data_IF_921014932716
#
_entry.id   IF_921014932716
#
_cell.length_a   1.000
_cell.length_b   1.000
_cell.length_c   1.000
_cell.angle_alpha   90.00
_cell.angle_beta   90.00
_cell.angle_gamma   90.00
#
_symmetry.space_group_name_H-M   'P 1'
#
loop_
_entity.id
_entity.type
_entity.pdbx_description
1 polymer ?
#
# COMPACT_ATOMS: atom_id res chain seq x y z
N UNK A 1 8.80 -18.76 -29.88
CA UNK A 1 8.78 -17.53 -30.03
C UNK A 1 7.60 -17.44 -28.61
N UNK A 2 6.37 -17.40 -28.31
CA UNK A 2 5.48 -17.42 -27.20
C UNK A 2 6.46 -17.65 -25.67
N UNK A 3 7.40 -18.92 -25.50
CA UNK A 3 8.17 -18.67 -24.33
C UNK A 3 8.56 -17.31 -24.22
N UNK A 4 8.78 -16.41 -24.65
CA UNK A 4 10.09 -14.97 -24.46
C UNK A 4 9.35 -14.16 -24.76
N UNK A 5 8.20 -14.32 -24.90
CA UNK A 5 7.14 -13.11 -25.34
C UNK A 5 5.94 -12.98 -23.62
N UNK A 6 6.09 -14.23 -23.29
CA UNK A 6 5.21 -14.08 -21.52
C UNK A 6 6.24 -13.54 -20.81
N UNK A 7 7.13 -12.97 -20.76
CA UNK A 7 8.15 -12.29 -20.03
C UNK A 7 8.12 -10.94 -19.99
N UNK A 8 7.77 -10.30 -18.72
CA UNK A 8 7.39 -8.92 -19.36
C UNK A 8 8.88 -7.76 -19.33
N UNK A 9 8.88 -6.99 -20.93
CA UNK A 9 9.87 -6.43 -21.02
C UNK A 9 10.73 -4.91 -19.97
N UNK A 10 10.01 -4.78 -19.12
CA UNK A 10 10.01 -3.73 -17.93
C UNK A 10 10.16 -4.00 -16.44
N UNK A 11 10.45 -5.56 -16.02
CA UNK A 11 10.78 -6.02 -14.80
C UNK A 11 12.07 -5.31 -13.81
N UNK A 12 12.50 -5.24 -13.07
CA UNK A 12 13.48 -4.99 -11.97
C UNK A 12 14.35 -6.03 -12.84
N UNK A 13 15.49 -5.59 -12.28
CA UNK A 13 17.12 -6.19 -12.42
C UNK A 13 16.51 -7.93 -12.35
N UNK A 14 16.50 -8.38 -10.62
CA UNK A 14 16.48 -9.13 -9.93
C UNK A 14 15.42 -10.55 -11.04
N UNK A 15 14.00 -9.89 -11.08
CA UNK A 15 13.06 -10.16 -11.79
C UNK A 15 13.82 -10.87 -13.26
N UNK A 16 14.32 -9.99 -13.66
CA UNK A 16 14.86 -9.99 -15.16
C UNK A 16 15.80 -11.32 -15.07
N UNK A 17 16.81 -11.23 -14.65
CA UNK A 17 17.71 -11.51 -14.78
C UNK A 17 18.04 -12.93 -14.17
N UNK A 18 17.62 -13.28 -12.32
CA UNK A 18 17.45 -13.97 -11.63
C UNK A 18 16.37 -14.95 -11.43
N UNK A 19 15.10 -14.66 -11.87
CA UNK A 19 14.09 -15.52 -11.94
C UNK A 19 13.40 -16.18 -13.10
N UNK A 20 12.66 -14.93 -14.13
CA UNK A 20 12.21 -14.97 -15.81
C UNK A 20 13.33 -15.99 -15.74
N UNK A 21 14.42 -16.53 -16.25
CA UNK A 21 14.72 -17.19 -16.78
C UNK A 21 14.58 -18.98 -16.16
N UNK A 22 14.37 -18.99 -15.27
CA UNK A 22 13.73 -19.99 -14.78
C UNK A 22 12.30 -20.48 -14.52
N UNK A 23 11.46 -19.13 -14.20
CA UNK A 23 9.65 -19.40 -13.84
C UNK A 23 9.11 -19.70 -15.51
N UNK A 24 9.46 -18.97 -16.25
CA UNK A 24 9.01 -19.30 -18.02
C UNK A 24 9.51 -20.75 -18.00
N UNK A 25 10.05 -21.59 -17.59
CA UNK A 25 9.88 -22.98 -17.58
C UNK A 25 9.51 -23.64 -16.89
N UNK A 26 8.76 -23.28 -15.56
CA UNK A 26 8.04 -23.80 -14.85
C UNK A 26 6.33 -23.45 -15.04
N UNK A 27 6.33 -22.16 -15.50
CA UNK A 27 5.36 -21.64 -16.33
C UNK A 27 4.62 -22.54 -17.68
N UNK A 28 5.43 -22.97 -18.55
CA UNK A 28 5.73 -24.00 -19.66
C UNK A 28 4.94 -25.41 -18.66
N UNK A 29 5.68 -26.21 -17.89
CA UNK A 29 5.31 -27.15 -17.04
C UNK A 29 4.43 -27.34 -17.02
N UNK A 30 3.43 -26.06 -15.91
CA UNK A 30 2.57 -25.72 -15.38
C UNK A 30 1.33 -26.01 -16.61
N UNK A 31 1.63 -25.55 -17.69
CA UNK A 31 0.47 -25.48 -18.83
C UNK A 31 0.45 -26.77 -19.39
N UNK A 32 1.44 -27.61 -19.65
CA UNK A 32 1.66 -28.88 -19.93
C UNK A 32 0.46 -29.89 -18.78
N UNK A 33 1.00 -29.40 -17.66
CA UNK A 33 0.08 -30.20 -16.69
C UNK A 33 -1.16 -29.87 -16.65
N UNK A 34 -1.81 -28.43 -17.39
CA UNK A 34 -3.23 -28.09 -17.32
C UNK A 34 -3.42 -27.62 -15.86
N UNK A 35 -2.48 -27.16 -15.45
CA UNK A 35 -2.78 -26.01 -14.40
C UNK A 35 -2.92 -24.51 -14.81
N UNK A 36 -3.97 -23.88 -14.01
CA UNK A 36 -4.40 -22.25 -14.12
C UNK A 36 -3.47 -21.67 -13.15
N UNK A 37 -3.09 -20.37 -13.62
CA UNK A 37 -3.10 -19.03 -13.07
C UNK A 37 -3.24 -19.23 -11.59
N UNK A 38 -4.63 -19.33 -11.41
CA UNK A 38 -5.06 -18.92 -10.55
C UNK A 38 -4.81 -19.73 -9.05
N UNK A 39 -4.48 -21.46 -9.53
CA UNK A 39 -3.99 -22.47 -8.61
C UNK A 39 -2.17 -22.10 -8.44
N UNK A 40 -1.36 -21.91 -8.98
CA UNK A 40 -0.20 -21.39 -9.06
C UNK A 40 0.00 -20.19 -7.98
N UNK A 41 -1.00 -18.95 -8.20
CA UNK A 41 -1.10 -17.96 -7.37
C UNK A 41 -1.22 -18.54 -6.06
N UNK A 42 -2.16 -19.65 -5.74
CA UNK A 42 -2.78 -19.68 -4.22
C UNK A 42 -1.54 -20.78 -4.20
N UNK A 43 -0.54 -21.47 -4.93
CA UNK A 43 0.39 -22.24 -4.43
C UNK A 43 1.73 -20.92 -3.67
N UNK A 44 1.74 -20.13 -4.81
CA UNK A 44 2.62 -18.40 -4.22
C UNK A 44 2.40 -18.64 -2.88
N UNK A 45 0.90 -18.20 -2.66
CA UNK A 45 0.30 -17.44 -1.08
C UNK A 45 0.48 -18.73 0.18
N UNK A 46 0.24 -19.81 0.02
CA UNK A 46 0.51 -20.70 0.82
C UNK A 46 1.89 -21.20 0.93
N UNK A 47 2.93 -20.48 -0.29
CA UNK A 47 4.26 -21.05 0.26
C UNK A 47 4.74 -19.88 1.21
N UNK A 48 4.35 -18.43 0.91
CA UNK A 48 4.67 -17.61 1.64
C UNK A 48 4.08 -17.65 3.31
N UNK A 49 2.99 -17.90 2.88
CA UNK A 49 2.31 -18.33 4.85
C UNK A 49 3.53 -19.32 5.47
N UNK A 50 3.82 -20.58 4.75
CA UNK A 50 4.77 -21.29 5.65
C UNK A 50 6.36 -21.01 5.93
N UNK A 51 6.58 -19.68 5.06
CA UNK A 51 7.50 -18.87 5.31
C UNK A 51 7.64 -18.28 6.74
N UNK A 52 6.23 -17.56 6.21
CA UNK A 52 5.65 -16.49 7.68
C UNK A 52 5.93 -17.32 9.11
N UNK A 53 5.48 -18.37 8.78
CA UNK A 53 5.54 -19.72 10.04
C UNK A 53 6.74 -20.17 10.29
N UNK A 54 7.54 -20.04 9.16
CA UNK A 54 8.83 -20.48 9.71
C UNK A 54 9.97 -19.34 10.23
N UNK A 55 9.85 -18.09 9.96
CA UNK A 55 9.76 -16.81 10.46
C UNK A 55 9.95 -16.96 11.89
N UNK A 56 8.16 -17.04 12.19
CA UNK A 56 7.59 -16.77 13.56
C UNK A 56 8.35 -17.92 14.28
N UNK A 57 9.09 -18.78 14.01
CA UNK A 57 9.87 -19.57 14.87
C UNK A 57 10.93 -19.14 15.63
N UNK A 58 11.41 -18.11 15.08
CA UNK A 58 13.00 -17.06 15.98
C UNK A 58 13.98 -18.09 16.18
N UNK A 59 14.38 -19.00 15.28
CA UNK A 59 15.48 -19.86 15.33
C UNK A 59 15.69 -19.53 13.88
N UNK A 60 17.01 -19.20 13.80
CA UNK A 60 18.27 -19.22 12.92
C UNK A 60 17.83 -20.39 11.84
N UNK A 61 17.60 -21.79 12.06
CA UNK A 61 16.99 -22.22 10.72
C UNK A 61 15.53 -22.49 10.51
N UNK A 62 15.00 -21.84 10.98
CA UNK A 62 13.43 -20.80 10.78
C UNK A 62 13.65 -19.78 9.45
N UNK A 63 14.57 -18.49 10.31
CA UNK A 63 15.03 -17.72 9.21
C UNK A 63 15.42 -18.40 7.94
N UNK A 64 16.65 -19.06 8.31
CA UNK A 64 17.30 -19.50 6.77
C UNK A 64 15.93 -20.11 6.03
N UNK A 65 14.71 -20.88 6.91
CA UNK A 65 14.09 -21.77 5.57
C UNK A 65 13.31 -20.66 5.01
N UNK A 66 12.94 -19.43 5.43
CA UNK A 66 11.91 -18.86 5.76
C UNK A 66 12.65 -17.76 4.34
N UNK A 67 13.82 -17.73 4.40
CA UNK A 67 14.25 -16.31 3.34
C UNK A 67 14.24 -17.58 2.03
N UNK A 68 14.30 -18.92 1.98
CA UNK A 68 14.55 -19.60 0.41
C UNK A 68 12.93 -19.63 0.13
N UNK A 69 12.03 -20.10 1.08
CA UNK A 69 10.84 -20.30 0.66
C UNK A 69 10.21 -19.38 0.36
N UNK A 70 10.42 -17.63 0.88
CA UNK A 70 10.16 -16.45 0.31
C UNK A 70 10.48 -16.28 -1.37
N UNK A 71 12.03 -16.77 -1.92
CA UNK A 71 12.24 -16.59 -3.05
C UNK A 71 11.44 -17.88 -3.59
N UNK A 72 11.28 -18.82 -3.17
CA UNK A 72 10.68 -20.30 -4.22
C UNK A 72 8.73 -19.39 -4.15
N UNK A 73 8.45 -18.75 -2.91
CA UNK A 73 6.93 -17.73 -3.28
C UNK A 73 7.11 -16.60 -4.71
N UNK A 74 8.13 -16.25 -4.49
CA UNK A 74 8.74 -15.21 -5.68
C UNK A 74 8.56 -15.57 -7.07
N UNK A 75 9.49 -16.83 -7.28
CA UNK A 75 8.96 -17.24 -8.68
C UNK A 75 8.13 -18.20 -8.73
N UNK A 76 6.92 -18.68 -7.78
CA UNK A 76 6.07 -19.32 -8.40
C UNK A 76 4.71 -17.75 -9.12
N UNK A 77 4.90 -16.62 -7.92
CA UNK A 77 4.35 -15.37 -8.54
C UNK A 77 4.34 -14.75 -9.79
N UNK A 78 5.91 -15.03 -10.12
CA UNK A 78 6.21 -14.69 -11.87
C UNK A 78 5.57 -15.73 -12.29
N UNK A 79 5.44 -17.05 -12.05
CA UNK A 79 5.29 -18.06 -12.75
C UNK A 79 3.80 -18.02 -13.70
N UNK A 80 2.64 -17.13 -12.32
CA UNK A 80 1.20 -17.44 -12.58
C UNK A 80 0.68 -16.32 -14.11
N UNK A 81 1.69 -15.02 -13.71
CA UNK A 81 1.50 -14.05 -15.04
C UNK A 81 2.18 -14.35 -15.98
N UNK A 82 3.35 -15.29 -15.96
CA UNK A 82 4.10 -15.89 -17.08
C UNK A 82 2.84 -17.08 -17.73
N UNK A 83 2.34 -17.79 -17.03
CA UNK A 83 1.66 -18.80 -17.47
C UNK A 83 -0.21 -18.22 -17.56
N UNK A 84 -0.13 -17.06 -17.34
CA UNK A 84 -1.52 -16.38 -17.83
C UNK A 84 -1.13 -15.63 -19.26
N UNK A 85 -0.20 -15.34 -19.33
CA UNK A 85 0.06 -14.82 -20.80
C UNK A 85 0.70 -16.23 -21.60
N UNK A 86 1.40 -17.30 -21.15
CA UNK A 86 1.61 -18.20 -22.19
C UNK A 86 0.29 -18.87 -22.86
N UNK A 87 -0.69 -18.91 -21.53
CA UNK A 87 -2.09 -20.09 -22.21
C UNK A 87 -2.71 -19.03 -22.73
N UNK A 88 -2.73 -18.13 -22.71
CA UNK A 88 -4.15 -16.97 -22.44
C UNK A 88 -5.30 -17.03 -22.02
N UNK A 89 -5.05 -17.03 -20.61
CA UNK A 89 -6.01 -17.61 -19.53
C UNK A 89 -6.14 -16.37 -18.42
N UNK A 90 -6.78 -15.36 -19.15
CA UNK A 90 -6.88 -14.27 -18.21
C UNK A 90 -8.66 -13.93 -17.15
N UNK A 91 -8.89 -13.70 -16.25
CA UNK A 91 -9.66 -13.47 -15.45
C UNK A 91 -9.46 -12.49 -14.45
N UNK A 92 -10.62 -11.32 -14.27
CA UNK A 92 -10.80 -10.37 -13.48
C UNK A 92 -10.40 -11.24 -11.99
N UNK A 93 -11.09 -12.20 -11.64
CA UNK A 93 -10.83 -12.98 -10.65
C UNK A 93 -9.22 -12.75 -10.11
N UNK A 94 -8.51 -13.33 -11.21
CA UNK A 94 -7.18 -13.97 -11.45
C UNK A 94 -6.19 -12.81 -10.72
N UNK A 95 -6.74 -11.81 -11.64
CA UNK A 95 -6.27 -10.33 -11.35
C UNK A 95 -5.96 -9.31 -9.89
N UNK A 96 -7.72 -9.97 -9.84
CA UNK A 96 -7.88 -8.98 -7.97
C UNK A 96 -6.89 -10.23 -7.26
N UNK A 97 -7.21 -11.83 -7.26
CA UNK A 97 -6.30 -12.59 -6.28
C UNK A 97 -4.85 -12.25 -6.54
N UNK A 98 -4.41 -12.09 -7.43
CA UNK A 98 -2.86 -12.28 -7.80
C UNK A 98 -2.06 -10.88 -6.65
N UNK A 99 -3.01 -9.59 -7.24
CA UNK A 99 -2.79 -8.47 -6.20
C UNK A 99 -3.16 -8.60 -4.97
N UNK A 100 -4.08 -8.98 -4.26
CA UNK A 100 -4.66 -9.23 -2.86
C UNK A 100 -3.72 -10.06 -2.25
N UNK A 101 -3.18 -10.99 -2.70
CA UNK A 101 -2.54 -12.34 -1.79
C UNK A 101 -0.99 -11.64 -2.10
N UNK A 102 -0.64 -11.37 -3.04
CA UNK A 102 0.68 -10.15 -2.97
C UNK A 102 0.74 -9.05 -1.84
N UNK A 103 -0.32 -8.68 -0.90
CA UNK A 103 -0.23 -8.11 0.07
C UNK A 103 -0.44 -8.65 1.43
N UNK A 104 -0.99 -9.98 0.83
CA UNK A 104 -1.49 -10.69 2.18
C UNK A 104 -0.20 -11.72 2.27
N UNK A 105 0.67 -11.78 1.59
CA UNK A 105 2.41 -12.58 1.58
C UNK A 105 3.08 -11.68 2.54
N UNK A 106 2.76 -10.15 1.90
CA UNK A 106 4.34 -9.31 2.22
C UNK A 106 3.58 -8.91 4.02
N UNK A 107 2.23 -9.07 4.50
CA UNK A 107 1.87 -8.43 5.96
C UNK A 107 2.46 -9.94 6.74
N UNK A 108 1.26 -10.77 6.00
CA UNK A 108 1.80 -11.93 7.32
C UNK A 108 3.53 -12.21 6.85
N UNK A 109 4.45 -12.29 6.13
CA UNK A 109 5.83 -12.27 6.50
C UNK A 109 6.42 -11.31 7.55
N UNK A 110 5.88 -10.25 7.20
CA UNK A 110 6.51 -8.97 8.61
C UNK A 110 6.23 -9.56 9.98
N UNK A 111 4.77 -9.53 9.81
CA UNK A 111 4.30 -10.52 10.86
C UNK A 111 5.36 -11.62 11.39
N UNK A 112 5.20 -12.73 10.88
CA UNK A 112 6.45 -13.93 11.03
C UNK A 112 7.50 -13.38 11.73
N UNK A 113 8.04 -12.29 10.59
CA UNK A 113 9.51 -12.05 11.15
C UNK A 113 9.34 -11.05 12.60
N UNK A 114 8.18 -10.72 13.00
CA UNK A 114 8.31 -9.71 14.17
C UNK A 114 7.87 -10.55 14.99
N UNK A 115 6.57 -11.35 15.32
CA UNK A 115 6.82 -12.82 16.02
C UNK A 115 8.08 -13.58 16.57
N UNK A 116 9.10 -13.88 15.62
CA UNK A 116 9.99 -14.55 15.89
C UNK A 116 11.05 -13.91 16.56
N UNK A 117 11.39 -12.50 16.07
CA UNK A 117 11.69 -11.55 16.86
C UNK A 117 11.34 -11.07 18.08
N UNK A 118 10.40 -11.18 18.54
CA UNK A 118 9.74 -11.18 19.51
C UNK A 118 9.95 -12.18 20.93
N UNK A 119 10.03 -13.69 20.26
CA UNK A 119 10.26 -14.96 21.07
C UNK A 119 12.00 -15.41 21.05
N UNK A 120 12.46 -14.13 20.46
CA UNK A 120 14.03 -14.26 20.82
C UNK A 120 14.62 -12.96 22.00
N UNK A 121 13.53 -12.25 22.26
CA UNK A 121 13.19 -10.86 23.25
C UNK A 121 13.76 -9.41 22.12
N UNK A 122 13.52 -9.78 21.26
CA UNK A 122 13.85 -8.86 20.52
C UNK A 122 12.21 -7.81 19.90
N UNK A 123 11.98 -6.87 20.42
CA UNK A 123 10.82 -6.20 20.26
C UNK A 123 10.69 -5.57 18.74
N UNK A 124 10.23 -6.15 17.81
CA UNK A 124 10.40 -4.94 16.14
C UNK A 124 9.14 -4.65 15.78
N UNK A 125 8.06 -5.25 16.38
CA UNK A 125 6.39 -4.58 16.19
C UNK A 125 6.25 -3.31 15.38
N UNK A 126 6.88 -2.02 16.00
CA UNK A 126 6.87 -0.63 15.55
C UNK A 126 7.62 -0.60 14.30
N UNK A 127 8.86 -1.24 13.99
CA UNK A 127 9.63 -1.34 12.89
C UNK A 127 8.86 -2.33 11.69
N UNK A 128 7.63 -3.32 12.29
CA UNK A 128 7.15 -3.63 11.37
C UNK A 128 6.29 -3.42 10.63
N UNK A 129 5.35 -2.57 11.59
CA UNK A 129 4.51 -1.71 11.16
C UNK A 129 4.70 -0.66 10.56
N UNK A 130 5.50 0.27 10.96
CA UNK A 130 6.80 1.37 10.20
C UNK A 130 6.48 1.34 8.55
N UNK A 131 7.52 -0.05 8.78
CA UNK A 131 7.97 -0.75 6.65
C UNK A 131 6.42 -0.98 5.93
N UNK A 132 5.41 -1.15 6.90
CA UNK A 132 4.23 -1.53 6.19
C UNK A 132 3.98 -0.20 6.06
N UNK A 133 3.28 0.50 6.68
CA UNK A 133 3.00 2.16 6.75
C UNK A 133 3.66 2.99 5.62
N UNK A 134 5.00 2.83 5.65
CA UNK A 134 5.98 3.57 4.57
C UNK A 134 5.49 2.84 3.07
N UNK A 135 5.79 1.61 3.22
CA UNK A 135 5.35 0.92 1.71
C UNK A 135 3.98 1.25 0.87
N UNK A 136 3.03 1.28 1.98
CA UNK A 136 1.69 1.56 1.74
C UNK A 136 1.57 2.77 1.52
N UNK A 137 2.55 3.80 2.18
CA UNK A 137 1.80 5.51 1.60
C UNK A 137 2.61 5.74 0.14
N UNK A 138 3.71 4.49 0.04
CA UNK A 138 4.63 4.89 -1.05
C UNK A 138 3.42 4.30 -2.59
N UNK A 139 3.14 3.11 -2.23
CA UNK A 139 2.03 2.89 -3.22
C UNK A 139 1.04 3.72 -3.53
N UNK A 140 0.32 4.36 -2.15
CA UNK A 140 -0.98 5.32 -2.52
C UNK A 140 -0.28 6.50 -3.48
N UNK A 141 0.65 6.76 -3.40
CA UNK A 141 1.76 8.49 -4.14
C UNK A 141 1.90 7.38 -5.17
N UNK A 142 2.07 6.47 -5.43
CA UNK A 142 2.41 6.15 -6.94
C UNK A 142 0.88 5.86 -7.59
N UNK A 143 0.04 5.37 -7.28
CA UNK A 143 -1.67 5.31 -7.40
C UNK A 143 -2.31 6.36 -7.83
N UNK A 144 -2.10 7.37 -7.04
CA UNK A 144 -2.74 8.63 -7.18
C UNK A 144 -2.04 9.41 -8.30
N UNK A 145 -0.86 9.58 -8.45
CA UNK A 145 0.31 10.23 -9.15
C UNK A 145 0.01 9.56 -10.78
N UNK A 146 -0.43 8.50 -11.16
CA UNK A 146 -0.46 7.90 -11.98
C UNK A 146 -2.25 7.82 -12.66
N UNK A 147 -2.91 8.15 -11.48
CA UNK A 147 -4.69 8.19 -11.68
C UNK A 147 -4.81 9.89 -12.08
N UNK A 148 -4.09 10.46 -11.52
CA UNK A 148 -4.01 12.08 -11.75
C UNK A 148 -3.39 12.37 -13.15
N UNK A 149 -3.01 11.55 -14.28
CA UNK A 149 -2.44 11.80 -14.94
C UNK A 149 -2.63 10.88 -16.17
N UNK A 150 -3.40 9.74 -15.54
CA UNK A 150 -4.18 8.96 -16.74
C UNK A 150 -4.49 9.26 -18.36
N UNK A 151 -5.26 10.28 -18.36
CA UNK A 151 -5.62 10.71 -19.25
C UNK A 151 -5.61 12.21 -19.58
N UNK A 152 -4.35 13.03 -19.10
CA UNK A 152 -4.03 14.21 -18.97
C UNK A 152 -3.17 14.41 -20.35
N UNK A 153 -4.11 15.51 -21.11
CA UNK A 153 -3.45 15.87 -22.78
C UNK A 153 -2.30 16.74 -22.46
N UNK A 154 -1.43 17.22 -23.13
CA UNK A 154 -0.09 17.76 -23.63
C UNK A 154 1.20 17.33 -22.39
N UNK A 155 1.35 15.75 -22.65
CA UNK A 155 2.52 15.26 -21.50
C UNK A 155 3.98 15.85 -21.98
N UNK A 156 4.37 16.84 -22.79
CA UNK A 156 5.78 17.68 -22.78
C UNK A 156 5.73 17.93 -21.46
N UNK A 157 7.19 17.25 -20.99
CA UNK A 157 7.51 17.80 -19.85
C UNK A 157 9.28 17.68 -19.78
N UNK A 158 10.19 18.92 -19.80
CA UNK A 158 11.32 18.82 -20.22
C UNK A 158 12.27 17.76 -19.31
N UNK A 159 11.05 16.83 -17.92
CA UNK A 159 12.01 15.86 -16.99
C UNK A 159 11.37 14.42 -17.48
N UNK A 160 10.55 14.58 -18.53
CA UNK A 160 10.29 13.61 -19.37
C UNK A 160 11.28 13.27 -20.35
N UNK A 161 11.70 14.25 -21.08
CA UNK A 161 12.43 14.40 -22.20
C UNK A 161 14.26 13.92 -21.31
N UNK A 162 14.32 14.65 -20.02
CA UNK A 162 15.75 13.96 -19.59
C UNK A 162 15.30 12.61 -19.27
N UNK A 163 14.43 12.07 -18.96
CA UNK A 163 14.22 10.48 -18.14
C UNK A 163 14.40 9.81 -19.69
N UNK A 164 13.59 10.15 -20.66
CA UNK A 164 14.03 9.43 -21.81
C UNK A 164 15.35 8.78 -22.26
N UNK A 165 16.26 10.60 -22.05
CA UNK A 165 17.20 10.49 -22.57
C UNK A 165 18.26 9.65 -21.54
N UNK A 166 18.03 9.58 -20.35
CA UNK A 166 18.73 8.44 -19.28
C UNK A 166 18.17 7.23 -19.42
N UNK A 167 17.23 6.70 -20.13
CA UNK A 167 16.52 5.97 -20.43
C UNK A 167 17.62 4.93 -21.75
N UNK A 168 17.75 5.95 -22.31
CA UNK A 168 18.38 5.65 -23.63
C UNK A 168 20.41 5.35 -23.26
N UNK A 169 20.59 5.21 -22.29
CA UNK A 169 21.94 4.86 -21.27
C UNK A 169 21.43 3.54 -20.49
N UNK A 170 22.18 2.41 -21.33
CA UNK A 170 21.22 0.97 -20.98
C UNK A 170 21.80 0.81 -19.62
N UNK A 171 23.18 0.93 -18.88
CA UNK A 171 23.17 1.00 -17.25
C UNK A 171 22.56 1.40 -16.27
N UNK A 172 22.09 2.85 -16.90
CA UNK A 172 21.78 3.98 -16.13
C UNK A 172 20.26 3.16 -15.83
N UNK A 173 19.37 2.55 -16.81
CA UNK A 173 18.00 2.31 -16.48
C UNK A 173 18.33 1.36 -15.49
N UNK A 174 19.16 0.16 -15.16
CA UNK A 174 19.54 -0.95 -14.35
C UNK A 174 19.86 0.21 -12.83
N UNK A 175 20.48 1.04 -12.65
CA UNK A 175 20.58 1.69 -11.53
C UNK A 175 19.17 2.37 -11.23
N UNK A 176 18.93 3.12 -12.07
CA UNK A 176 17.71 3.31 -11.42
C UNK A 176 15.88 2.80 -11.05
N UNK A 177 16.18 1.59 -11.78
CA UNK A 177 15.17 0.73 -11.21
C UNK A 177 15.79 0.04 -10.03
N UNK A 178 16.93 -0.30 -9.99
CA UNK A 178 17.40 -1.27 -7.85
C UNK A 178 17.26 0.12 -7.42
N UNK A 179 17.12 1.36 -7.52
CA UNK A 179 17.57 2.71 -6.57
C UNK A 179 15.62 2.50 -6.22
N UNK A 180 14.30 2.75 -7.68
CA UNK A 180 13.19 2.77 -7.13
C UNK A 180 12.38 1.14 -6.33
N UNK A 181 13.53 0.36 -5.86
CA UNK A 181 13.36 -1.22 -5.31
C UNK A 181 11.78 -1.54 -5.74
N UNK A 182 11.61 -1.74 -6.85
CA UNK A 182 10.60 -2.20 -7.30
C UNK A 182 10.59 -3.59 -6.39
N UNK A 183 9.01 -4.45 -7.02
CA UNK A 183 8.79 -5.91 -6.44
C UNK A 183 9.92 -7.21 -5.99
N UNK A 184 10.91 -7.32 -6.76
CA UNK A 184 11.36 -8.16 -6.90
C UNK A 184 12.78 -7.84 -6.19
N UNK A 185 13.59 -6.78 -6.18
CA UNK A 185 14.81 -5.92 -5.81
C UNK A 185 14.58 -6.51 -4.37
N UNK A 186 12.87 -5.70 -3.69
CA UNK A 186 12.68 -5.89 -2.03
C UNK A 186 12.01 -7.05 -1.88
N UNK A 187 11.59 -7.85 -2.30
CA UNK A 187 11.59 -9.86 -2.15
C UNK A 187 13.15 -10.03 -2.00
N UNK A 188 14.18 -10.02 -2.92
CA UNK A 188 15.27 -10.70 -2.50
C UNK A 188 15.78 -10.20 -1.40
N UNK A 189 15.54 -8.71 -1.42
CA UNK A 189 16.20 -8.10 0.17
C UNK A 189 15.88 -8.31 1.25
N UNK A 190 14.65 -8.74 1.42
CA UNK A 190 13.96 -9.38 2.59
C UNK A 190 14.56 -10.64 2.37
N UNK A 191 14.34 -11.46 1.82
CA UNK A 191 15.01 -12.97 2.04
C UNK A 191 16.22 -13.35 2.13
N UNK A 192 16.91 -12.72 1.26
CA UNK A 192 18.35 -12.57 1.62
C UNK A 192 18.92 -12.34 3.43
N UNK A 193 18.23 -11.19 3.38
CA UNK A 193 18.38 -10.25 4.63
C UNK A 193 17.92 -11.05 6.02
N UNK A 194 16.75 -11.92 5.35
CA UNK A 194 15.99 -13.09 6.14
C UNK A 194 17.19 -13.95 7.17
N UNK A 195 17.53 -14.67 5.81
CA UNK A 195 18.51 -15.85 5.89
C UNK A 195 19.75 -15.53 6.71
N UNK A 196 20.39 -14.57 6.43
CA UNK A 196 21.95 -13.95 6.57
C UNK A 196 22.21 -12.89 7.83
N UNK A 197 21.02 -12.69 8.35
CA UNK A 197 20.82 -11.08 9.26
C UNK A 197 19.53 -11.78 10.48
N UNK A 198 19.37 -10.31 11.13
CA UNK A 198 18.12 -10.98 12.33
C UNK A 198 16.99 -9.78 11.42
N UNK A 199 15.29 -9.89 11.82
CA UNK A 199 14.83 -9.29 11.72
C UNK A 199 14.91 -7.84 12.01
N UNK A 200 15.55 -7.41 12.80
CA UNK A 200 15.98 -5.75 12.98
C UNK A 200 15.93 -5.10 12.19
N UNK A 201 17.78 -5.88 11.46
CA UNK A 201 18.22 -5.64 10.45
C UNK A 201 17.28 -5.69 9.06
N UNK A 202 17.22 -6.56 8.79
CA UNK A 202 15.58 -6.76 7.74
C UNK A 202 15.25 -5.40 7.74
N UNK A 203 14.22 -5.20 9.15
CA UNK A 203 13.18 -3.75 8.81
C UNK A 203 13.90 -2.97 8.81
N UNK A 204 15.16 -2.10 9.57
CA UNK A 204 15.66 -1.50 8.97
C UNK A 204 16.48 -0.73 7.51
N UNK A 205 16.92 -2.21 6.92
CA UNK A 205 16.82 -1.89 5.74
C UNK A 205 16.09 -1.59 4.61
N UNK A 206 14.69 -2.08 5.09
CA UNK A 206 13.51 -1.89 4.48
C UNK A 206 12.76 -0.30 4.36
N UNK A 207 13.35 -0.10 5.83
CA UNK A 207 12.71 1.37 5.80
C UNK A 207 14.13 2.32 5.02
N UNK A 208 15.07 2.22 5.35
CA UNK A 208 15.67 3.10 4.39
C UNK A 208 15.99 2.84 3.12
N UNK A 209 15.41 1.27 2.52
CA UNK A 209 15.67 1.37 1.08
C UNK A 209 14.37 2.46 0.73
N UNK A 210 12.79 2.10 1.57
CA UNK A 210 11.74 2.71 0.66
C UNK A 210 11.74 4.05 1.02
N UNK A 211 12.37 4.83 2.37
CA UNK A 211 12.11 5.82 2.45
C UNK A 211 12.92 6.48 1.15
N UNK A 212 14.69 6.16 1.32
CA UNK A 212 14.65 6.64 -0.08
C UNK A 212 14.26 6.57 -1.47
N UNK A 213 13.85 5.44 -1.66
CA UNK A 213 12.97 5.04 -2.86
C UNK A 213 11.41 6.33 -2.83
N UNK A 214 11.28 5.91 -2.05
CA UNK A 214 9.88 6.74 -1.38
C UNK A 214 10.30 8.80 -2.20
N UNK A 215 11.24 9.10 -1.32
CA UNK A 215 11.96 10.40 -1.54
C UNK A 215 12.49 10.63 -2.95
N UNK A 216 12.72 9.71 -3.37
CA UNK A 216 13.68 10.07 -5.01
C UNK A 216 12.34 10.09 -6.05
N UNK A 217 11.25 8.87 -5.84
CA UNK A 217 10.40 9.13 -6.75
C UNK A 217 9.38 10.14 -6.43
N UNK A 218 8.93 10.64 -5.50
CA UNK A 218 8.26 11.89 -4.90
C UNK A 218 8.70 13.23 -5.51
N UNK A 219 9.58 13.46 -4.89
CA UNK A 219 10.39 14.49 -5.51
C UNK A 219 10.64 14.35 -6.72
N UNK A 220 11.13 13.63 -7.85
CA UNK A 220 10.44 13.71 -9.16
C UNK A 220 9.10 13.72 -9.92
N UNK A 221 8.39 13.03 -9.22
CA UNK A 221 6.61 13.65 -9.30
C UNK A 221 6.13 14.84 -8.75
N UNK A 222 6.78 15.68 -8.26
CA UNK A 222 6.74 16.88 -7.55
C UNK A 222 7.22 17.94 -8.46
N UNK A 223 8.45 17.58 -9.14
CA UNK A 223 9.13 18.54 -10.20
C UNK A 223 8.45 18.43 -11.49
N UNK A 224 7.67 17.66 -11.67
CA UNK A 224 7.04 17.04 -13.22
C UNK A 224 5.92 17.98 -12.67
N UNK A 225 5.05 17.64 -11.86
CA UNK A 225 4.16 18.52 -11.63
C UNK A 225 3.87 20.01 -11.56
N UNK A 226 4.75 20.52 -11.00
CA UNK A 226 5.74 21.94 -10.75
C UNK A 226 5.68 22.82 -12.18
N UNK A 227 6.37 21.69 -13.13
CA UNK A 227 6.87 22.11 -14.41
C UNK A 227 5.78 22.00 -15.87
N UNK A 228 5.06 21.02 -15.09
CA UNK A 228 4.04 20.50 -16.44
C UNK A 228 2.51 21.29 -15.97
N UNK A 229 2.04 21.97 -17.51
CA UNK A 229 0.73 22.33 -17.38
C UNK A 229 0.09 21.44 -17.96
N UNK A 230 -0.58 20.79 -17.35
CA UNK A 230 -1.75 19.35 -17.68
C UNK A 230 -3.13 19.66 -16.83
N UNK A 231 -3.97 20.01 -18.09
CA UNK A 231 -5.28 19.97 -17.47
C UNK A 231 -6.16 18.41 -17.07
N UNK A 232 -6.78 18.30 -16.02
CA UNK A 232 -6.75 17.03 -15.30
C UNK A 232 -8.10 16.91 -15.85
N UNK A 233 -8.56 15.93 -16.63
CA UNK A 233 -10.13 15.17 -16.39
C UNK A 233 -10.82 15.38 -14.90
N UNK A 234 -12.18 15.71 -15.27
CA UNK A 234 -13.12 15.39 -14.51
C UNK A 234 -13.25 14.11 -13.43
N UNK A 235 -12.55 12.71 -14.92
CA UNK A 235 -12.32 11.25 -14.00
C UNK A 235 -11.69 11.37 -13.28
N UNK A 236 -10.01 12.13 -13.54
CA UNK A 236 -9.42 11.99 -12.73
C UNK A 236 -9.24 12.34 -11.30
N UNK A 237 -9.93 13.68 -10.91
CA UNK A 237 -10.76 14.36 -9.66
C UNK A 237 -11.55 13.55 -9.45
N UNK A 238 -12.47 12.92 -9.63
CA UNK A 238 -13.11 12.17 -8.94
C UNK A 238 -12.52 11.04 -8.30
N UNK A 239 -11.24 10.06 -9.39
CA UNK A 239 -10.36 9.26 -8.90
C UNK A 239 -9.46 9.27 -7.76
N UNK A 240 -8.98 10.43 -8.01
CA UNK A 240 -8.61 11.12 -6.83
C UNK A 240 -9.59 11.28 -5.51
N UNK A 241 -10.58 11.82 -5.52
CA UNK A 241 -11.49 11.88 -4.28
C UNK A 241 -11.96 10.61 -3.67
N UNK A 242 -12.16 9.89 -4.80
CA UNK A 242 -12.66 8.31 -4.15
C UNK A 242 -11.48 7.54 -3.22
N UNK A 243 -10.37 7.55 -3.84
CA UNK A 243 -8.83 7.73 -3.42
C UNK A 243 -8.65 8.25 -1.65
N UNK A 244 -8.95 9.16 -2.04
CA UNK A 244 -8.99 9.91 -0.85
C UNK A 244 -9.43 9.66 0.21
N UNK A 245 -10.82 8.61 0.22
CA UNK A 245 -11.71 7.27 0.97
C UNK A 245 -12.39 8.34 2.47
N UNK A 246 -13.07 9.46 1.50
CA UNK A 246 -13.54 10.40 3.02
C UNK A 246 -14.77 9.91 3.26
N UNK A 247 -14.85 9.67 4.43
CA UNK A 247 -16.29 9.46 5.54
C UNK A 247 -17.42 10.43 5.95
N UNK A 248 -18.01 9.93 6.67
CA UNK A 248 -19.63 11.34 6.74
C UNK A 248 -18.81 12.48 6.93
N UNK A 249 -17.62 12.70 8.19
CA UNK A 249 -17.56 13.86 8.61
C UNK A 249 -16.51 14.57 7.52
N UNK A 250 -16.10 13.94 6.90
CA UNK A 250 -14.79 14.85 5.89
C UNK A 250 -16.07 14.95 4.89
N UNK A 251 -17.01 13.93 4.16
CA UNK A 251 -17.93 14.58 3.47
C UNK A 251 -19.10 16.08 4.15
N UNK A 252 -19.45 15.64 5.42
CA UNK A 252 -20.17 16.73 5.48
C UNK A 252 -19.59 18.53 5.92
N UNK A 253 -18.00 18.22 6.50
CA UNK A 253 -17.15 19.30 6.56
C UNK A 253 -17.03 20.05 4.61
N UNK A 254 -16.72 18.85 3.77
CA UNK A 254 -16.77 19.65 2.35
C UNK A 254 -17.63 20.15 1.90
N UNK A 255 -19.39 19.84 2.23
CA UNK A 255 -20.57 20.42 2.37
C UNK A 255 -20.68 21.77 2.75
N UNK A 256 -20.30 21.79 4.11
CA UNK A 256 -20.22 23.29 4.74
C UNK A 256 -19.51 24.23 4.37
N UNK A 257 -18.38 23.60 4.21
CA UNK A 257 -17.00 24.66 3.52
C UNK A 257 -16.61 25.13 1.70
N UNK A 258 -17.81 24.09 1.30
CA UNK A 258 -17.83 24.59 -0.02
C UNK A 258 -17.99 25.94 -0.43
N UNK A 259 -19.49 26.75 0.04
CA UNK A 259 -19.02 28.46 -0.37
C UNK A 259 -17.81 28.95 -0.28
N UNK A 260 -17.83 28.78 1.01
CA UNK A 260 -16.22 29.56 1.99
C UNK A 260 -14.67 29.39 1.08
N UNK A 261 -14.87 27.91 0.08
CA UNK A 261 -13.73 27.66 -0.20
C UNK A 261 -13.34 28.11 -1.26
N UNK A 262 -12.05 29.03 -1.13
CA UNK A 262 -11.63 29.94 -1.99
C UNK A 262 -10.65 29.12 -2.51
N UNK A 263 -10.54 29.39 -3.92
CA UNK A 263 -9.63 28.94 -4.79
C UNK A 263 -7.64 29.43 -4.36
N UNK A 264 -7.79 28.36 -3.07
CA UNK A 264 -5.79 29.12 -2.98
C UNK A 264 -5.59 27.68 -3.70
N UNK A 265 -4.76 28.02 -4.54
CA UNK A 265 -3.63 27.35 -5.57
C UNK A 265 -3.55 25.91 -5.42
N UNK A 266 -4.50 24.99 -4.93
CA UNK A 266 -4.64 23.58 -4.87
C UNK A 266 -5.62 23.19 -3.09
N UNK A 267 -5.79 22.06 -3.59
CA UNK A 267 -6.05 21.30 -1.62
C UNK A 267 -5.40 20.86 -1.53
N UNK A 268 -3.79 20.63 -1.77
CA UNK A 268 -3.08 19.51 -0.83
C UNK A 268 -2.92 20.81 0.29
N UNK A 269 -2.17 21.60 0.57
CA UNK A 269 -2.13 22.34 1.80
C UNK A 269 -3.01 22.58 2.81
N UNK A 270 -4.70 22.30 2.59
CA UNK A 270 -5.47 22.04 3.60
C UNK A 270 -5.04 20.32 4.27
N UNK A 271 -4.66 19.72 3.25
CA UNK A 271 -4.77 18.35 3.94
C UNK A 271 -3.24 18.27 4.54
N UNK A 272 -2.26 18.72 4.55
CA UNK A 272 -1.12 18.65 4.91
C UNK A 272 -0.96 19.80 6.56
N UNK A 273 -1.89 20.66 6.01
CA UNK A 273 -2.41 21.46 7.70
C UNK A 273 -2.84 20.55 8.82
N UNK A 274 -3.94 19.49 7.88
CA UNK A 274 -4.66 19.14 9.33
C UNK A 274 -3.91 17.76 9.46
N UNK A 275 -2.57 16.87 8.55
CA UNK A 275 -2.15 15.79 8.86
C UNK A 275 -1.15 16.83 10.00
N UNK A 276 -0.16 18.11 9.82
CA UNK A 276 0.76 17.87 10.36
C UNK A 276 0.08 18.69 12.47
N UNK A 277 -1.53 19.01 11.81
CA UNK A 277 -1.75 19.08 13.44
C UNK A 277 -1.91 18.18 13.75
N UNK A 278 -2.59 16.74 13.72
CA UNK A 278 -3.18 15.49 14.15
C UNK A 278 -1.40 14.67 14.46
N UNK A 279 -0.39 14.84 13.76
CA UNK A 279 0.64 13.97 13.62
C UNK A 279 1.40 14.62 15.25
N UNK A 280 1.43 16.38 15.34
CA UNK A 280 2.29 17.08 16.06
C UNK A 280 0.79 16.33 17.44
N UNK A 281 -0.10 16.47 17.68
CA UNK A 281 -0.96 15.88 18.84
C UNK A 281 -0.45 14.58 19.22
N UNK A 282 -0.14 13.77 18.02
CA UNK A 282 -0.02 12.54 18.29
C UNK A 282 1.29 12.03 19.06
N UNK A 283 2.27 12.77 18.55
CA UNK A 283 3.66 12.42 19.17
C UNK A 283 3.55 13.14 20.01
N UNK A 284 2.91 14.93 20.53
CA UNK A 284 3.64 15.50 22.14
C UNK A 284 2.29 15.32 23.54
N UNK A 285 1.20 15.53 22.92
CA UNK A 285 0.22 15.11 23.50
C UNK A 285 0.48 14.15 24.58
N UNK A 286 0.10 14.56 26.05
CA UNK A 286 -0.84 13.37 26.83
C UNK A 286 -1.19 12.39 26.64
N UNK A 287 -1.06 11.29 26.69
CA UNK A 287 -2.38 10.10 26.66
C UNK A 287 -3.32 10.23 27.66
N UNK A 288 -4.71 9.86 27.38
CA UNK A 288 -5.88 9.61 28.61
C UNK A 288 -6.12 11.00 28.03
N UNK A 289 -5.48 12.13 27.71
CA UNK A 289 -6.21 14.13 27.33
C UNK A 289 -6.98 13.35 25.72
N UNK A 290 -7.79 14.65 25.90
CA UNK A 290 -8.26 15.07 24.70
C UNK A 290 -7.80 15.58 23.96
N UNK A 291 -6.72 16.08 23.85
CA UNK A 291 -5.97 17.12 23.07
C UNK A 291 -5.67 16.23 21.37
N UNK A 292 -5.77 14.94 21.38
CA UNK A 292 -5.79 14.33 20.01
C UNK A 292 -6.53 14.01 19.25
N UNK A 293 -7.67 13.85 20.26
CA UNK A 293 -8.90 13.39 20.08
C UNK A 293 -9.68 14.81 19.52
N UNK A 294 -8.91 15.97 20.13
CA UNK A 294 -9.53 17.27 19.51
C UNK A 294 -8.50 17.82 17.90
N UNK A 295 -7.22 17.56 17.99
CA UNK A 295 -6.41 17.41 16.97
C UNK A 295 -6.76 16.35 15.64
N UNK A 296 -7.41 15.64 15.62
CA UNK A 296 -8.29 14.43 14.82
C UNK A 296 -9.76 14.69 14.26
N UNK A 297 -10.57 16.15 14.90
CA UNK A 297 -11.32 16.56 14.71
C UNK A 297 -10.87 17.78 13.67
N UNK A 298 -10.29 18.59 14.19
CA UNK A 298 -9.12 19.59 13.34
C UNK A 298 -9.53 19.03 11.89
N UNK A 299 -8.33 17.65 12.37
CA UNK A 299 -7.98 16.81 10.55
C UNK A 299 -8.87 16.19 9.86
N UNK A 300 -10.04 16.03 10.90
CA UNK A 300 -11.27 16.01 9.55
C UNK A 300 -12.21 16.95 9.15
N UNK A 301 -11.98 18.03 9.33
CA UNK A 301 -12.67 19.44 8.98
C UNK A 301 -11.74 19.66 7.82
N UNK A 302 -10.32 19.76 8.12
CA UNK A 302 -9.19 20.32 6.91
C UNK A 302 -9.54 18.86 5.93
N UNK A 303 -9.43 17.61 6.44
CA UNK A 303 -9.85 16.77 4.96
C UNK A 303 -10.86 17.09 3.93
N UNK A 304 -11.93 17.55 4.97
CA UNK A 304 -13.09 17.81 4.45
C UNK A 304 -12.84 19.45 3.53
N UNK A 305 -12.51 20.17 3.52
CA UNK A 305 -11.92 21.04 3.08
C UNK A 305 -10.78 21.01 1.97
N UNK A 306 -10.37 19.78 1.76
CA UNK A 306 -9.49 19.40 1.02
C UNK A 306 -10.42 18.74 -0.31
N UNK A 307 -11.20 18.16 -0.05
CA UNK A 307 -12.11 17.19 -0.83
C UNK A 307 -13.60 17.90 -0.86
N UNK A 308 -13.64 19.29 -0.57
CA UNK A 308 -14.49 20.07 -0.93
C UNK A 308 -15.15 20.86 -2.47
N UNK A 309 -14.16 20.52 -3.35
CA UNK A 309 -13.99 20.66 -4.69
C UNK A 309 -13.15 20.02 -5.61
N UNK A 310 -13.28 19.93 -6.76
CA UNK A 310 -13.00 18.75 -7.62
C UNK A 310 -11.36 19.13 -7.65
N UNK A 311 -10.04 17.80 -7.38
CA UNK A 311 -8.80 17.48 -7.02
C UNK A 311 -7.72 17.90 -8.53
N UNK A 312 -8.18 19.39 -9.19
CA UNK A 312 -7.79 19.81 -10.29
C UNK A 312 -6.54 20.19 -10.30
N UNK A 313 -6.04 20.89 -9.24
CA UNK A 313 -4.75 21.34 -8.91
C UNK A 313 -3.17 20.79 -9.19
N UNK A 314 -2.61 21.20 -9.75
CA UNK A 314 -0.93 20.19 -9.82
C UNK A 314 -0.76 19.25 -8.95
N UNK A 315 -0.56 19.88 -7.82
CA UNK A 315 -0.41 18.92 -6.64
C UNK A 315 -1.64 17.94 -5.55
N UNK A 316 -2.57 18.61 -6.41
CA UNK A 316 -4.01 18.23 -5.70
C UNK A 316 -3.87 15.87 -5.44
N UNK A 317 -2.79 15.68 -6.49
CA UNK A 317 -2.60 13.94 -6.39
C UNK A 317 -1.90 13.39 -5.34
N UNK A 318 -1.58 14.94 -4.56
CA UNK A 318 -1.05 14.46 -3.03
C UNK A 318 -1.80 14.52 -1.74
N UNK A 319 -3.35 14.63 -2.02
CA UNK A 319 -4.33 14.42 -1.03
C UNK A 319 -4.31 13.24 -0.66
N UNK A 320 -4.87 12.25 -1.67
CA UNK A 320 -5.21 10.94 -0.79
C UNK A 320 -3.91 10.49 -0.30
N UNK A 321 -2.68 10.34 -0.81
CA UNK A 321 -1.25 10.26 0.30
C UNK A 321 -0.79 10.79 0.85
N UNK A 322 -1.41 12.20 1.79
CA UNK A 322 -1.00 12.59 2.88
C UNK A 322 -1.84 12.52 3.84
N UNK A 323 -3.21 11.91 3.36
CA UNK A 323 -4.53 12.00 3.97
C UNK A 323 -4.34 10.48 4.75
N UNK A 324 -3.80 9.57 3.87
CA UNK A 324 -3.40 7.87 4.23
C UNK A 324 -2.42 8.02 5.50
N UNK A 325 -1.03 8.68 4.84
CA UNK A 325 -0.16 8.73 5.56
C UNK A 325 -0.33 9.06 7.13
N UNK A 326 -0.85 10.47 7.77
CA UNK A 326 -1.51 10.56 9.01
C UNK A 326 -2.32 9.65 9.09
N UNK A 327 -3.50 9.11 8.68
CA UNK A 327 -3.83 8.08 9.41
C UNK A 327 -3.33 6.73 10.42
N UNK A 328 -2.12 6.11 9.02
CA UNK A 328 -1.16 5.08 9.35
C UNK A 328 -0.21 5.26 10.41
N UNK A 329 0.15 6.73 10.70
CA UNK A 329 1.06 6.97 11.03
C UNK A 329 0.48 6.99 12.59
N UNK A 330 -0.53 8.18 12.94
CA UNK A 330 -1.38 8.03 13.56
C UNK A 330 -1.88 6.91 14.59
N UNK A 331 -2.02 5.85 13.91
CA UNK A 331 -1.92 4.55 14.60
C UNK A 331 -0.85 3.95 15.39
N UNK A 332 0.26 3.94 14.44
CA UNK A 332 1.61 3.58 14.91
C UNK A 332 1.81 4.47 15.92
N UNK A 333 1.91 5.33 15.96
CA UNK A 333 2.42 6.27 17.14
C UNK A 333 1.20 6.58 18.22
N UNK A 334 0.14 6.31 18.20
CA UNK A 334 -0.47 6.44 19.65
C UNK A 334 -0.15 4.93 20.12
N UNK A 335 0.08 3.57 19.21
CA UNK A 335 -0.09 2.34 19.79
C UNK A 335 1.53 2.19 20.38
N UNK A 336 2.56 3.19 19.63
CA UNK A 336 3.89 2.73 20.68
C UNK A 336 3.83 3.35 21.54
N UNK A 337 3.34 4.38 21.38
CA UNK A 337 2.98 5.52 22.84
C UNK A 337 2.46 5.27 23.93
N UNK A 338 1.34 4.00 23.62
CA UNK A 338 0.62 3.42 24.82
C UNK A 338 1.40 2.45 25.27
N UNK A 339 2.65 2.00 25.27
CA UNK A 339 3.60 0.85 25.70
C UNK A 339 2.52 -0.64 26.09
N UNK A 340 1.52 -0.73 25.66
CA UNK A 340 0.21 -1.52 26.30
C UNK A 340 0.93 -3.14 25.27
N UNK A 341 0.84 -4.07 26.43
CA UNK A 341 1.06 -5.61 25.51
C UNK A 341 0.73 -5.61 24.44
N UNK A 342 0.72 -5.80 23.37
CA UNK A 342 -0.07 -6.31 22.06
C UNK A 342 -0.99 -5.06 21.21
N UNK A 343 -0.19 -3.88 21.65
CA UNK A 343 -0.63 -2.61 21.19
C UNK A 343 -0.01 -2.50 19.60
N UNK A 344 0.98 -2.72 19.19
CA UNK A 344 1.24 -2.76 17.95
C UNK A 344 1.13 -3.56 17.28
N UNK A 345 1.23 -5.09 17.54
CA UNK A 345 0.48 -6.05 17.07
C UNK A 345 -0.76 -6.00 16.32
N UNK A 346 -2.19 -5.37 16.99
CA UNK A 346 -3.11 -5.12 16.92
C UNK A 346 -3.47 -3.88 16.09
N UNK A 347 -2.30 -2.91 16.40
CA UNK A 347 -2.71 -1.84 15.21
C UNK A 347 -1.92 -1.96 13.83
N UNK A 348 -0.77 -2.87 13.59
CA UNK A 348 -0.48 -4.18 12.61
C UNK A 348 -1.39 -4.59 11.92
N UNK A 349 -2.88 -4.80 12.53
CA UNK A 349 -3.46 -5.81 12.07
C UNK A 349 -4.14 -4.79 11.41
N UNK A 350 -4.73 -3.65 11.90
CA UNK A 350 -5.95 -2.55 11.53
C UNK A 350 -5.28 -1.86 10.65
N UNK A 351 -3.82 -1.25 10.50
CA UNK A 351 -3.41 -0.90 9.09
C UNK A 351 -3.55 -2.07 7.67
N UNK A 352 -3.10 -3.45 8.20
CA UNK A 352 -3.36 -4.07 7.30
C UNK A 352 -4.75 -4.18 6.78
N UNK A 353 -5.77 -4.18 7.25
CA UNK A 353 -6.93 -4.21 6.97
C UNK A 353 -7.20 -2.95 6.58
N UNK A 354 -6.89 -1.80 6.92
CA UNK A 354 -7.18 -0.45 6.34
C UNK A 354 -6.32 -0.53 4.63
N UNK A 355 -5.17 -0.90 4.08
CA UNK A 355 -4.53 -0.58 3.69
C UNK A 355 -4.65 -1.91 2.67
N UNK A 356 -5.42 -3.18 2.39
CA UNK A 356 -6.48 -3.71 1.93
C UNK A 356 -7.51 -3.53 1.39
N UNK A 357 -8.16 -2.57 2.16
CA UNK A 357 -9.49 -1.90 1.58
C UNK A 357 -8.92 -0.74 0.14
N UNK A 358 -7.93 -0.24 0.82
CA UNK A 358 -7.30 1.20 -0.02
C UNK A 358 -6.97 0.36 -1.40
N UNK A 359 -6.30 -0.68 -1.42
CA UNK A 359 -5.52 -1.53 -2.81
C UNK A 359 -6.98 -2.38 -3.35
N UNK A 360 -7.77 -2.77 -2.62
CA UNK A 360 -9.58 -2.87 -3.19
C UNK A 360 -9.70 -2.02 -4.26
N UNK A 361 -9.66 -0.65 -3.29
CA UNK A 361 -10.35 0.44 -4.25
C UNK A 361 -9.96 0.59 -5.43
N UNK A 362 -7.98 0.97 -5.30
CA UNK A 362 -7.34 1.11 -6.26
C UNK A 362 -7.67 0.02 -7.55
N UNK A 363 -8.02 -1.24 -7.51
CA UNK A 363 -7.51 -2.36 -8.33
C UNK A 363 -9.31 -1.86 -8.85
N UNK A 364 -10.26 -1.94 -8.21
CA UNK A 364 -11.40 -0.79 -9.18
C UNK A 364 -11.60 -0.12 -9.92
N UNK A 365 -11.16 1.01 -9.69
CA UNK A 365 -10.87 2.13 -9.76
C UNK A 365 -10.15 1.82 -11.44
N UNK A 366 -8.65 1.42 -11.12
CA UNK A 366 -7.81 0.87 -12.23
C UNK A 366 -8.68 -0.21 -12.99
N UNK A 367 -9.64 -0.87 -13.10
CA UNK A 367 -10.35 -2.19 -13.58
C UNK A 367 -11.55 -1.27 -14.34
N UNK A 368 -11.53 0.05 -13.51
CA UNK A 368 -13.43 0.51 -14.77
C UNK A 368 -14.29 0.29 -14.16
N UNK A 369 -14.24 -0.79 -13.14
CA UNK A 369 -15.51 -0.46 -12.00
C UNK A 369 -16.09 0.14 -11.30
N UNK A 370 -15.22 1.31 -11.07
CA UNK A 370 -14.92 2.81 -10.38
C UNK A 370 -14.79 2.12 -8.84
N UNK A 371 -14.88 3.13 -8.18
CA UNK A 371 -14.47 2.93 -6.31
C UNK A 371 -15.52 2.06 -5.67
N UNK A 372 -15.56 1.71 -4.57
CA UNK A 372 -16.64 0.86 -3.69
C UNK A 372 -17.74 2.17 -3.40
N UNK A 373 -18.57 1.36 -3.10
CA UNK A 373 -19.72 2.17 -2.98
C UNK A 373 -19.91 2.63 -1.88
N UNK A 374 -20.50 4.12 -1.55
CA UNK A 374 -20.32 4.70 -0.94
C UNK A 374 -20.93 4.51 0.61
N UNK A 375 -21.64 3.82 0.47
CA UNK A 375 -22.07 2.99 2.30
C UNK A 375 -21.52 2.07 2.59
N UNK A 376 -20.27 1.64 1.88
CA UNK A 376 -19.22 0.66 2.19
C UNK A 376 -18.10 1.74 3.16
N UNK A 377 -17.54 2.60 2.27
CA UNK A 377 -16.94 4.09 2.98
C UNK A 377 -17.41 3.86 3.64
N UNK A 378 -18.53 5.05 3.98
CA UNK A 378 -19.01 5.41 5.61
C UNK A 378 -19.68 4.55 6.65
N UNK A 379 -19.49 3.10 6.19
CA UNK A 379 -19.71 1.82 7.50
C UNK A 379 -18.41 1.60 7.72
N UNK A 380 -17.37 1.40 6.38
CA UNK A 380 -15.54 1.32 7.56
C UNK A 380 -15.51 3.08 8.22
N UNK A 381 -16.05 3.71 8.22
CA UNK A 381 -15.54 5.17 8.93
C UNK A 381 -14.88 6.00 8.05
N UNK A 382 -14.46 5.58 6.91
CA UNK A 382 -13.49 6.44 6.18
C UNK A 382 -12.30 6.99 7.10
N UNK A 383 -11.26 7.60 6.25
CA UNK A 383 -9.80 7.57 6.50
C UNK A 383 -10.01 8.57 8.19
N UNK A 384 -10.77 9.61 8.26
CA UNK A 384 -10.90 10.59 9.41
C UNK A 384 -11.98 9.97 10.43
N UNK A 385 -12.89 9.13 10.27
CA UNK A 385 -13.88 8.43 11.31
C UNK A 385 -12.87 7.73 11.92
N UNK A 386 -12.51 6.42 11.15
CA UNK A 386 -11.67 5.69 12.22
C UNK A 386 -10.23 6.42 12.93
N UNK A 387 -9.27 7.72 12.40
CA UNK A 387 -8.62 8.00 13.04
C UNK A 387 -9.36 8.89 13.77
N UNK A 388 -10.41 9.34 13.73
CA UNK A 388 -11.10 10.07 15.42
C UNK A 388 -11.29 8.87 16.15
N UNK A 389 -12.00 7.78 15.64
CA UNK A 389 -12.05 6.79 16.62
C UNK A 389 -11.16 6.33 17.50
N UNK A 390 -9.70 5.81 16.87
CA UNK A 390 -8.14 5.88 17.49
C UNK A 390 -7.68 6.34 18.27
N UNK A 391 -8.30 7.92 17.86
CA UNK A 391 -7.85 9.24 19.20
C UNK A 391 -8.38 9.07 19.99
N UNK A 392 -9.93 8.80 20.07
CA UNK A 392 -10.66 8.85 21.21
C UNK A 392 -10.25 7.51 22.25
N UNK A 393 -10.58 6.54 21.09
CA UNK A 393 -9.84 5.25 22.10
C UNK A 393 -8.53 5.05 23.07
N UNK A 394 -7.91 5.85 22.22
CA UNK A 394 -6.24 6.41 22.95
C UNK A 394 -6.54 7.30 24.52
N UNK A 395 -7.33 7.97 24.21
CA UNK A 395 -7.58 9.30 25.17
C UNK A 395 -8.58 8.48 26.49
N UNK A 396 -9.14 7.39 25.80
CA UNK A 396 -9.92 6.65 26.97
C UNK A 396 -9.14 5.45 27.31
N UNK A 397 -8.61 4.54 26.98
CA UNK A 397 -8.04 3.51 27.31
C UNK A 397 -6.63 3.12 27.18
N UNK A 398 -5.90 4.15 26.45
CA UNK A 398 -4.55 4.14 26.66
C UNK A 398 -3.41 4.27 27.96
N UNK A 399 -4.45 4.89 28.72
CA UNK A 399 -4.32 4.93 30.97
C UNK A 399 -4.62 3.50 31.40
N UNK A 400 -3.41 3.35 32.56
CA UNK A 400 -3.95 2.49 32.92
C UNK A 400 -3.20 0.81 32.92
N UNK A 401 -2.55 0.51 32.10
CA UNK A 401 -1.97 -0.70 31.77
C UNK A 401 -2.50 -1.19 30.08
N UNK A 402 -3.44 -0.30 29.18
CA UNK A 402 -3.67 -0.14 28.00
C UNK A 402 -4.58 -1.63 26.83
N UNK A 403 -5.12 -2.69 28.08
CA UNK A 403 -5.15 -3.67 27.70
C UNK A 403 -6.57 -3.66 27.11
N UNK A 404 -7.41 -2.48 27.84
CA UNK A 404 -8.45 -2.01 27.18
C UNK A 404 -8.11 -1.32 25.34
N UNK A 405 -7.06 0.02 25.24
CA UNK A 405 -6.75 -0.06 24.29
C UNK A 405 -6.34 -0.81 23.25
N UNK A 406 -5.64 -1.62 23.43
CA UNK A 406 -5.15 -3.07 22.62
C UNK A 406 -6.51 -4.04 22.04
N UNK A 407 -7.38 -4.14 22.90
CA UNK A 407 -8.69 -4.74 23.05
C UNK A 407 -9.81 -4.27 21.47
N UNK A 408 -9.66 -2.79 21.25
CA UNK A 408 -10.23 -1.96 21.03
C UNK A 408 -9.60 -1.72 19.33
N UNK A 409 -8.41 -1.46 19.31
CA UNK A 409 -7.33 -1.64 18.38
C UNK A 409 -7.84 -2.92 17.55
N UNK A 410 -7.43 -4.27 18.04
CA UNK A 410 -7.89 -5.72 17.65
C UNK A 410 -9.40 -5.61 17.42
N UNK A 411 -10.08 -5.38 17.88
CA UNK A 411 -12.12 -5.23 17.26
C UNK A 411 -11.86 -4.78 15.64
N UNK A 412 -11.53 -3.56 16.60
CA UNK A 412 -12.01 -2.34 14.91
C UNK A 412 -10.89 -3.12 13.87
N UNK A 413 -9.84 -3.96 14.16
CA UNK A 413 -8.91 -4.59 12.93
C UNK A 413 -10.24 -5.68 12.10
N UNK A 414 -10.44 -6.74 12.98
CA UNK A 414 -11.24 -7.67 13.09
C UNK A 414 -12.51 -7.07 12.27
N UNK A 415 -13.09 -5.88 12.63
CA UNK A 415 -14.56 -5.17 12.18
C UNK A 415 -13.76 -4.41 10.81
N UNK A 416 -13.18 -4.01 10.40
CA UNK A 416 -12.90 -3.64 8.92
C UNK A 416 -12.02 -5.02 8.26
N UNK A 417 -11.63 -6.07 8.47
CA UNK A 417 -11.29 -6.89 8.02
C UNK A 417 -12.57 -7.52 7.82
N UNK A 418 -13.41 -8.34 8.38
CA UNK A 418 -14.27 -8.82 7.96
C UNK A 418 -15.22 -8.12 6.79
N UNK A 419 -15.58 -6.70 7.26
CA UNK A 419 -16.68 -5.92 6.06
C UNK A 419 -15.71 -5.54 4.98
N UNK A 420 -14.56 -5.31 4.73
CA UNK A 420 -14.07 -5.14 3.51
C UNK A 420 -13.62 -6.23 2.58
N UNK A 421 -13.27 -6.97 3.46
CA UNK A 421 -13.45 -8.52 2.59
C UNK A 421 -14.80 -9.45 2.73
N UNK A 422 -15.62 -9.34 3.17
CA UNK A 422 -16.81 -10.30 3.09
C UNK A 422 -17.19 -9.17 1.43
N UNK A 423 -17.13 -8.05 1.86
CA UNK A 423 -17.08 -7.19 0.42
C UNK A 423 -16.73 -6.97 -0.99
N UNK A 424 -15.52 -7.19 -0.69
CA UNK A 424 -14.44 -7.50 -1.57
C UNK A 424 -14.93 -8.76 -2.39
N UNK A 425 -14.79 -9.87 -1.96
CA UNK A 425 -14.65 -11.18 -2.25
C UNK A 425 -16.06 -11.30 -2.87
N UNK A 426 -17.54 -10.58 -2.25
CA UNK A 426 -18.87 -10.56 -3.15
C UNK A 426 -18.52 -9.89 -4.63
N UNK A 427 -17.71 -8.80 -4.31
CA UNK A 427 -17.70 -8.10 -5.65
C UNK A 427 -17.16 -8.87 -6.95
N UNK A 428 -15.90 -9.26 -6.17
CA UNK A 428 -14.73 -10.35 -7.07
C UNK A 428 -15.11 -11.02 -7.93
N UNK A 429 -16.33 -11.76 -7.10
CA UNK A 429 -16.80 -13.39 -7.40
C UNK A 429 -18.07 -13.34 -8.39
N UNK A 430 -18.94 -12.08 -7.93
CA UNK A 430 -20.50 -11.77 -8.68
C UNK A 430 -19.90 -10.80 -9.90
N UNK A 431 -18.63 -10.13 -9.97
CA UNK A 431 -18.87 -9.02 -11.02
C UNK A 431 -18.03 -9.66 -12.08
N UNK A 432 -18.95 -9.74 -13.28
CA UNK A 432 -18.46 -10.02 -14.85
C UNK A 432 -17.41 -9.28 -15.35
N UNK A 433 -16.83 -8.53 -14.72
CA UNK A 433 -15.80 -7.13 -14.82
C UNK A 433 -14.66 -7.39 -15.89
N UNK A 434 -14.51 -6.88 -16.90
CA UNK A 434 -12.78 -7.25 -17.74
C UNK A 434 -11.60 -7.54 -17.14
N UNK A 435 -11.07 -8.27 -17.09
CA UNK A 435 -9.91 -8.43 -16.79
C UNK A 435 -8.72 -7.60 -16.78
N UNK A 436 -8.42 -7.05 -16.28
CA UNK A 436 -7.33 -5.66 -15.94
C UNK A 436 -6.00 -6.30 -16.29
N UNK A 437 -5.87 -6.41 -17.21
CA UNK A 437 -4.17 -6.56 -17.00
C UNK A 437 -3.21 -5.34 -16.70
N UNK A 438 -2.07 -5.78 -15.21
CA UNK A 438 -1.45 -4.99 -15.21
C UNK A 438 -0.26 -4.40 -16.23
N UNK A 439 -0.87 -4.15 -16.68
CA UNK A 439 0.04 -3.67 -17.93
C UNK A 439 -1.02 -2.37 -18.35
N UNK A 440 0.15 -1.44 -17.05
CA UNK A 440 -0.64 -0.58 -17.49
C UNK A 440 0.45 0.89 -18.49
N UNK A 441 0.40 -0.10 -19.37
CA UNK A 441 1.03 0.21 -20.36
C UNK A 441 0.66 0.33 -21.92
N UNK A 442 0.30 2.17 -22.27
CA UNK A 442 0.07 1.97 -23.75
C UNK A 442 1.04 1.25 -24.62
N UNK A 443 0.67 0.14 -25.89
CA UNK A 443 1.46 -0.16 -27.04
C UNK A 443 2.16 0.45 -27.48
#
# INVERSE_FOLDING_TARGET
MRLRSAVKSRDGFFTTFLVSPYSRHIARWCARRGLTPNQVTTASLVTALVAAGCAATGTRGGFAAAGLLLLVSFVLDCTDGQLARYSLQYSTLGAWLDATFDRAKEYAYYAGLAIGAARGGDDVWALALGAMVLQTCRHVVDFSFNEANHDATGNTSPTAALSDRLDAVGWTVWVRRVIVLPIGERWALIAVLTAVTTPRVVFWALLAGCAFAACYTTAGRVLRSLTRRADRTDRAARALADLADSGVIAEAAAKALRPAARPLGGRTPYALAGAAVLLAAACAAPLGGPLVALAAVLYAVASGAAVARPLTGAMDWLVPPVLRAAEYTTVLVLAARADAPGALPAAFGLVAAVAYHHYDTVYRIRGGTGAPPARLVRALGGHEGRTLLVAVLAALLATGGGDGFTAALAVLAGAVALVGLAESIRFWVSSGAPAVHDEGEPA
#
